data_IF_194375907721
#
_entry.id   IF_194375907721
#
_cell.length_a   1.000
_cell.length_b   1.000
_cell.length_c   1.000
_cell.angle_alpha   90.00
_cell.angle_beta   90.00
_cell.angle_gamma   90.00
#
_symmetry.space_group_name_H-M   'P 1'
#
loop_
_entity.id
_entity.type
_entity.pdbx_description
1 polymer ?
#
# COMPACT_ATOMS: atom_id res chain seq x y z
N UNK A 1 -0.77 20.32 -10.73
CA UNK A 1 -1.47 19.41 -10.23
C UNK A 1 -1.20 18.29 -9.72
N UNK A 2 -0.07 17.48 -10.32
CA UNK A 2 0.25 16.64 -10.10
C UNK A 2 1.04 16.41 -8.54
N UNK A 3 1.23 17.30 -8.11
CA UNK A 3 1.70 16.82 -6.68
C UNK A 3 0.16 16.35 -5.67
N UNK A 4 -0.86 16.82 -6.17
CA UNK A 4 -2.34 16.63 -5.65
C UNK A 4 -2.51 15.22 -6.62
N UNK A 5 -1.59 14.66 -7.65
CA UNK A 5 -1.75 13.64 -7.90
C UNK A 5 -1.11 12.58 -7.20
N UNK A 6 0.07 12.98 -6.87
CA UNK A 6 0.96 11.81 -6.11
C UNK A 6 0.16 11.53 -4.80
N UNK A 7 -0.38 12.82 -4.08
CA UNK A 7 -1.20 12.58 -2.51
C UNK A 7 -2.22 11.92 -2.32
N UNK A 8 -2.80 11.71 -3.91
CA UNK A 8 -4.28 11.04 -3.98
C UNK A 8 -3.79 9.25 -4.71
N UNK A 9 -2.82 9.05 -4.93
CA UNK A 9 -2.22 7.72 -5.40
C UNK A 9 -1.63 7.23 -3.89
N UNK A 10 -0.96 7.69 -3.38
CA UNK A 10 -0.50 7.63 -2.05
C UNK A 10 -1.27 7.71 -0.79
N UNK A 11 -2.60 7.97 -1.01
CA UNK A 11 -4.04 8.10 -0.19
C UNK A 11 -3.66 8.98 0.91
N UNK A 12 -2.63 10.17 0.83
CA UNK A 12 -2.11 10.68 2.10
C UNK A 12 -1.17 9.85 2.82
N UNK A 13 -1.04 8.62 2.45
CA UNK A 13 -0.03 7.80 3.55
C UNK A 13 1.40 8.81 3.71
N UNK A 14 1.72 8.75 5.47
CA UNK A 14 2.68 9.83 5.67
C UNK A 14 4.33 8.99 5.18
N UNK A 15 4.17 8.30 4.67
CA UNK A 15 5.47 7.48 4.60
C UNK A 15 5.84 7.22 3.35
N UNK A 16 4.48 7.24 2.77
CA UNK A 16 4.77 7.04 0.94
C UNK A 16 4.90 8.56 0.46
N UNK A 17 4.37 9.40 0.94
CA UNK A 17 4.93 10.83 1.37
C UNK A 17 6.64 11.18 1.13
N UNK A 18 6.86 10.87 2.65
CA UNK A 18 8.27 11.25 2.83
C UNK A 18 9.09 10.19 1.71
N UNK A 19 8.64 9.14 1.31
CA UNK A 19 9.55 8.23 0.05
C UNK A 19 9.78 9.36 -1.49
N UNK A 20 8.59 9.58 -1.43
CA UNK A 20 8.31 10.29 -2.77
C UNK A 20 8.91 11.39 -2.74
N UNK A 21 9.15 12.48 -1.72
CA UNK A 21 9.72 13.38 -1.17
C UNK A 21 11.16 13.30 -1.74
N UNK A 22 11.77 12.56 -1.53
CA UNK A 22 13.34 12.37 -1.32
C UNK A 22 13.66 11.84 -3.30
N UNK A 23 13.11 11.65 -4.17
CA UNK A 23 13.20 11.63 -5.60
C UNK A 23 12.76 12.84 -5.92
N UNK A 24 11.94 13.85 -5.56
CA UNK A 24 11.68 15.43 -5.98
C UNK A 24 13.09 16.22 -6.42
N UNK A 25 14.21 15.32 -5.96
CA UNK A 25 15.53 16.00 -6.19
C UNK A 25 15.88 15.37 -7.52
N UNK A 26 15.92 14.82 -8.23
CA UNK A 26 15.97 13.92 -9.74
C UNK A 26 14.76 14.24 -10.12
N UNK A 27 13.67 14.05 -10.09
CA UNK A 27 12.07 13.91 -10.59
C UNK A 27 11.37 15.07 -10.89
N UNK A 28 10.54 15.11 -11.47
CA UNK A 28 9.78 16.12 -11.43
C UNK A 28 8.59 15.36 -10.78
N UNK A 29 7.17 16.26 -10.35
CA UNK A 29 5.68 15.54 -9.88
C UNK A 29 5.17 14.82 -10.80
N UNK A 30 5.44 14.96 -12.24
CA UNK A 30 4.27 14.56 -12.78
C UNK A 30 4.64 12.95 -13.21
N UNK A 31 6.83 12.95 -13.20
CA UNK A 31 6.91 11.50 -13.10
C UNK A 31 6.79 10.92 -11.85
N UNK A 32 7.23 11.34 -10.54
CA UNK A 32 6.68 10.42 -9.90
C UNK A 32 5.27 9.80 -9.73
N UNK A 33 4.45 10.38 -10.19
CA UNK A 33 3.25 9.95 -10.35
C UNK A 33 3.02 9.09 -11.10
N UNK A 34 3.86 9.31 -12.26
CA UNK A 34 4.00 8.40 -13.47
C UNK A 34 4.28 6.85 -12.86
N UNK A 35 5.35 6.56 -12.02
CA UNK A 35 6.15 5.38 -11.57
C UNK A 35 5.05 4.80 -10.68
N UNK A 36 4.84 6.03 -9.61
CA UNK A 36 3.82 5.20 -8.94
C UNK A 36 2.71 4.21 -8.95
N UNK A 37 1.79 5.10 -10.41
CA UNK A 37 0.72 4.64 -10.85
C UNK A 37 2.03 2.80 -11.49
N UNK A 38 2.51 3.13 -11.82
CA UNK A 38 3.43 1.68 -12.65
C UNK A 38 3.57 0.54 -11.98
N UNK A 39 4.11 1.30 -10.84
CA UNK A 39 4.27 0.30 -9.19
C UNK A 39 4.35 0.75 -7.94
N UNK A 40 3.73 0.44 -7.18
CA UNK A 40 4.37 0.82 -5.71
C UNK A 40 5.64 0.59 -4.92
N UNK A 41 6.30 -0.02 -5.24
CA UNK A 41 7.30 -0.94 -5.34
C UNK A 41 8.53 0.31 -5.28
N UNK A 42 7.94 1.12 -5.96
CA UNK A 42 9.30 2.31 -6.72
C UNK A 42 9.48 3.06 -4.97
N UNK A 43 8.73 3.41 -4.25
CA UNK A 43 8.52 4.04 -2.99
C UNK A 43 9.48 3.09 -2.07
N UNK A 44 10.91 3.12 -2.41
CA UNK A 44 12.04 3.09 -1.31
C UNK A 44 12.74 3.68 -1.44
N UNK A 45 13.65 3.17 -0.13
CA UNK A 45 14.80 4.07 0.24
C UNK A 45 16.10 2.98 0.38
N UNK A 46 17.07 3.43 0.14
CA UNK A 46 18.44 2.33 0.64
C UNK A 46 18.85 3.01 1.91
N UNK A 47 18.18 4.33 2.64
CA UNK A 47 18.85 5.09 3.56
C UNK A 47 19.42 4.17 4.85
N UNK A 48 20.36 4.10 5.56
CA UNK A 48 20.46 3.08 6.36
C UNK A 48 19.84 3.76 8.14
N UNK A 49 19.63 4.80 8.07
CA UNK A 49 19.02 4.89 9.61
C UNK A 49 17.62 4.78 9.23
N UNK A 50 16.54 4.32 8.37
CA UNK A 50 15.14 4.15 8.25
C UNK A 50 15.53 2.29 8.70
N UNK A 51 14.18 2.40 9.45
CA UNK A 51 13.91 1.66 10.49
C UNK A 51 13.90 -0.19 8.83
N UNK A 52 13.99 -1.10 9.33
CA UNK A 52 13.80 -1.97 7.77
C UNK A 52 12.25 -1.81 7.56
N UNK A 53 11.48 -2.11 8.22
CA UNK A 53 9.67 -1.46 8.25
C UNK A 53 9.38 -0.57 7.41
N UNK A 54 10.00 0.65 7.75
CA UNK A 54 9.89 1.38 6.46
C UNK A 54 10.51 1.65 5.69
N UNK A 55 11.55 0.72 5.34
CA UNK A 55 11.78 1.25 3.93
C UNK A 55 12.06 1.25 2.71
N UNK A 56 10.57 0.54 3.16
CA UNK A 56 9.50 0.45 1.43
C UNK A 56 8.09 0.99 1.95
N UNK A 57 7.01 1.14 0.70
CA UNK A 57 5.98 0.59 0.87
C UNK A 57 5.52 -0.91 0.95
N UNK A 58 6.47 -1.66 0.56
CA UNK A 58 6.16 -3.15 0.51
C UNK A 58 6.72 -3.63 1.60
N UNK A 59 7.80 -2.99 2.47
CA UNK A 59 8.13 -3.70 3.67
C UNK A 59 7.06 -3.37 4.41
N UNK A 60 6.40 -2.43 4.18
CA UNK A 60 5.32 -1.99 5.25
C UNK A 60 4.37 -2.89 5.11
N UNK A 61 3.75 -3.37 3.99
CA UNK A 61 2.57 -4.17 3.78
C UNK A 61 3.27 -5.76 3.72
N UNK A 62 4.62 -6.01 4.12
CA UNK A 62 5.45 -7.69 3.95
C UNK A 62 4.85 -7.56 5.49
N UNK A 63 5.00 -6.57 6.72
CA UNK A 63 5.19 -6.54 7.87
C UNK A 63 3.91 -6.62 8.53
N UNK A 64 2.67 -6.12 7.48
CA UNK A 64 1.45 -5.72 8.15
C UNK A 64 1.16 -7.66 7.63
N UNK A 65 1.47 -8.12 6.95
CA UNK A 65 0.81 -9.44 6.12
C UNK A 65 1.82 -10.59 6.96
N UNK A 66 2.85 -10.16 7.54
CA UNK A 66 3.11 -11.31 8.76
C UNK A 66 2.32 -11.02 9.94
N UNK A 67 1.67 -10.10 10.10
CA UNK A 67 0.97 -10.27 11.40
C UNK A 67 -0.31 -10.72 11.46
N UNK A 68 -0.90 -11.40 10.56
CA UNK A 68 -2.02 -12.23 9.87
C UNK A 68 -1.18 -13.76 10.19
N UNK A 69 -2.52 -13.86 10.98
CA UNK A 69 -2.44 -15.62 11.18
C UNK A 69 -2.98 -16.37 9.77
N UNK A 70 -3.27 -17.98 9.64
CA UNK A 70 -3.54 -18.42 8.90
C UNK A 70 -4.75 -18.15 8.02
N UNK A 71 -6.12 -17.98 8.64
CA UNK A 71 -7.23 -17.91 8.67
C UNK A 71 -7.18 -16.45 7.77
N UNK A 72 -6.93 -15.58 8.12
CA UNK A 72 -7.00 -14.21 7.77
C UNK A 72 -6.36 -14.05 6.69
N UNK A 73 -5.03 -14.60 6.44
CA UNK A 73 -4.53 -14.21 5.01
C UNK A 73 -4.93 -15.38 4.11
N UNK A 74 -6.14 -16.19 4.09
CA UNK A 74 -6.29 -16.97 3.35
C UNK A 74 -7.77 -16.12 3.08
N UNK A 75 -8.25 -15.09 3.81
CA UNK A 75 -9.49 -14.60 3.75
C UNK A 75 -8.96 -13.32 3.03
N UNK A 76 -8.02 -12.64 2.83
CA UNK A 76 -7.12 -11.45 2.33
C UNK A 76 -7.32 -11.92 1.06
N UNK A 77 -6.26 -12.91 0.73
CA UNK A 77 -6.08 -13.20 -0.32
C UNK A 77 -7.24 -13.59 -1.52
N UNK A 78 -8.67 -13.90 -0.92
CA UNK A 78 -9.70 -13.49 -2.05
C UNK A 78 -10.30 -12.80 -2.01
N UNK A 79 -10.29 -11.97 -1.21
CA UNK A 79 -11.11 -10.45 -1.52
C UNK A 79 -9.81 -9.52 -2.13
N UNK A 80 -8.40 -9.81 -2.22
CA UNK A 80 -7.70 -8.93 -3.63
C UNK A 80 -8.71 -9.37 -5.18
N UNK A 81 -9.52 -10.27 -5.19
CA UNK A 81 -10.59 -10.19 -6.69
C UNK A 81 -10.89 -8.48 -6.61
N UNK A 82 -10.85 -7.88 -5.59
CA UNK A 82 -11.79 -6.56 -5.26
C UNK A 82 -10.61 -5.27 -6.04
N UNK A 83 -11.14 -4.39 -6.41
CA UNK A 83 -10.27 -3.24 -7.21
C UNK A 83 -10.87 -1.84 -6.24
N UNK A 84 -10.40 -1.75 -5.25
CA UNK A 84 -10.79 -0.54 -4.29
C UNK A 84 -11.47 -1.51 -2.73
N UNK A 85 -12.68 -0.89 -2.60
CA UNK A 85 -13.29 -1.37 -1.89
C UNK A 85 -14.08 -2.79 -1.52
N UNK A 86 -14.79 -2.88 -0.94
CA UNK A 86 -15.81 -3.89 -0.97
C UNK A 86 -17.20 -3.83 0.38
N UNK A 87 -18.14 -4.18 -0.05
CA UNK A 87 -19.27 -4.44 1.25
C UNK A 87 -19.12 -5.46 1.44
N UNK A 88 -19.69 -5.61 3.03
CA UNK A 88 -19.27 -6.99 3.82
C UNK A 88 -19.88 -7.97 3.32
N UNK A 89 -20.91 -7.50 2.77
CA UNK A 89 -22.43 -8.99 2.01
C UNK A 89 -20.89 -9.35 0.79
N UNK A 90 -20.81 -8.95 0.10
CA UNK A 90 -19.92 -9.59 -1.48
C UNK A 90 -18.65 -10.40 -0.49
N UNK A 91 -18.17 -9.11 0.45
CA UNK A 91 -16.77 -10.45 1.53
C UNK A 91 -16.88 -11.25 2.10
N UNK A 92 -18.17 -11.98 2.65
CA UNK A 92 -18.83 -13.00 2.83
C UNK A 92 -19.07 -13.63 1.81
N UNK A 93 -19.74 -14.17 0.94
CA UNK A 93 -20.01 -14.33 -0.69
C UNK A 93 -18.46 -15.18 -1.13
N UNK A 94 -17.69 -14.14 -0.94
CA UNK A 94 -16.50 -14.51 -1.80
C UNK A 94 -15.42 -15.35 -0.91
N UNK A 95 -15.44 -14.85 0.14
CA UNK A 95 -14.48 -15.34 1.48
C UNK A 95 -14.86 -15.92 2.52
N UNK A 96 -16.03 -16.14 2.69
CA UNK A 96 -16.78 -16.43 4.19
C UNK A 96 -16.08 -15.65 5.29
N UNK A 97 -16.07 -14.41 5.06
CA UNK A 97 -15.47 -13.29 5.81
C UNK A 97 -15.87 -12.91 6.53
N UNK A 98 -15.80 -13.13 7.86
CA UNK A 98 -16.91 -12.97 9.73
C UNK A 98 -15.96 -11.55 9.81
N UNK A 99 -17.04 -10.80 10.52
CA UNK A 99 -16.99 -9.87 11.05
C UNK A 99 -15.10 -9.82 11.87
N UNK A 100 -15.37 -10.42 12.60
CA UNK A 100 -14.26 -10.95 13.10
C UNK A 100 -12.64 -10.76 12.63
N UNK A 101 -12.94 -11.70 11.49
CA UNK A 101 -11.51 -11.63 10.54
C UNK A 101 -11.25 -9.98 9.63
N UNK A 102 -12.17 -9.54 9.21
CA UNK A 102 -12.20 -8.15 9.02
C UNK A 102 -11.70 -6.82 9.86
N UNK A 103 -11.79 -6.68 11.15
CA UNK A 103 -11.73 -6.06 12.45
C UNK A 103 -9.88 -5.93 12.60
#
# INVERSE_FOLDING_TARGET
ADLIQVCRLVEGMPLALELAATWARSMDCATIAAEIERNLTFLSTTLRNVSQRHRSMQAVFNHAWQLLDSEEKEVYMKLAVFKGGFCREAADEIADASLETLS
#
